data_IF_568231028802
#
_entry.id   IF_568231028802
#
_cell.length_a   1.000
_cell.length_b   1.000
_cell.length_c   1.000
_cell.angle_alpha   90.00
_cell.angle_beta   90.00
_cell.angle_gamma   90.00
#
_symmetry.space_group_name_H-M   'P 1'
#
loop_
_entity.id
_entity.type
_entity.pdbx_description
1 polymer ?
#
# COMPACT_ATOMS: atom_id res chain seq x y z
N UNK A 1 10.60 13.84 -16.43
CA UNK A 1 11.19 13.51 -15.26
C UNK A 1 11.65 12.02 -15.37
N UNK A 2 13.62 12.07 -14.84
CA UNK A 2 13.50 11.03 -14.70
C UNK A 2 13.15 10.51 -13.59
N UNK A 3 12.47 9.05 -13.60
CA UNK A 3 11.76 7.73 -12.36
C UNK A 3 13.18 7.23 -11.63
N UNK A 4 13.25 7.33 -10.11
CA UNK A 4 14.33 5.98 -10.27
C UNK A 4 13.66 5.40 -8.91
N UNK A 5 14.13 3.78 -8.84
CA UNK A 5 13.71 3.04 -7.98
C UNK A 5 14.77 1.59 -7.34
N UNK A 6 14.85 1.97 -6.25
CA UNK A 6 15.64 0.38 -6.18
C UNK A 6 15.03 -0.83 -6.51
N UNK A 7 15.50 -1.35 -6.90
CA UNK A 7 15.15 -2.79 -7.78
C UNK A 7 15.63 -4.01 -6.92
N UNK A 8 14.72 -4.23 -6.18
CA UNK A 8 14.88 -5.54 -5.10
C UNK A 8 15.63 -6.98 -5.74
N UNK A 9 15.56 -7.09 -6.88
CA UNK A 9 16.20 -8.25 -8.13
C UNK A 9 17.50 -7.89 -7.90
N UNK A 10 17.75 -6.63 -8.51
CA UNK A 10 18.99 -6.52 -8.91
C UNK A 10 19.89 -5.69 -7.32
N UNK A 11 19.77 -5.32 -6.27
CA UNK A 11 19.93 -4.77 -5.67
C UNK A 11 20.18 -3.09 -6.14
N UNK A 12 20.31 -2.56 -7.33
CA UNK A 12 20.41 -1.15 -7.22
C UNK A 12 19.70 -0.24 -7.35
N UNK A 13 19.85 1.32 -7.27
CA UNK A 13 18.64 2.24 -8.00
C UNK A 13 18.58 2.08 -9.51
N UNK A 14 18.05 1.81 -10.02
CA UNK A 14 17.22 1.71 -11.65
C UNK A 14 16.91 2.81 -11.90
N UNK A 15 16.56 3.50 -13.61
CA UNK A 15 15.99 4.37 -13.80
C UNK A 15 14.74 3.35 -14.50
N UNK A 16 13.72 4.17 -13.93
CA UNK A 16 12.60 3.25 -15.07
C UNK A 16 12.22 3.63 -15.95
N UNK A 17 11.94 2.63 -16.17
CA UNK A 17 11.43 2.51 -17.85
C UNK A 17 9.79 1.80 -18.18
N UNK A 18 8.99 1.89 -18.29
CA UNK A 18 7.76 1.01 -18.49
C UNK A 18 8.11 -0.10 -19.32
N UNK A 19 7.29 -1.15 -19.15
CA UNK A 19 6.67 -2.17 -20.40
C UNK A 19 6.28 -1.83 -21.58
N UNK A 20 5.60 -1.16 -21.08
CA UNK A 20 4.68 -0.36 -22.28
C UNK A 20 4.32 1.41 -22.27
N UNK A 21 4.73 2.18 -23.28
CA UNK A 21 4.93 3.55 -23.13
C UNK A 21 3.72 3.98 -22.18
N UNK A 22 3.92 4.97 -21.55
CA UNK A 22 2.93 5.80 -21.14
C UNK A 22 1.85 4.99 -19.63
N UNK A 23 2.22 3.44 -19.72
CA UNK A 23 1.28 2.33 -19.02
C UNK A 23 2.51 2.34 -17.91
N UNK A 24 1.46 1.87 -16.74
CA UNK A 24 2.08 1.26 -15.49
C UNK A 24 1.59 0.16 -15.44
N UNK A 25 1.91 -1.34 -15.10
CA UNK A 25 1.24 -2.42 -14.47
C UNK A 25 1.86 -3.02 -13.17
N UNK A 26 1.34 -3.05 -12.45
CA UNK A 26 1.50 -2.75 -10.90
C UNK A 26 0.84 -4.63 -9.88
N UNK A 27 1.67 -5.10 -9.66
CA UNK A 27 0.89 -5.82 -8.56
C UNK A 27 1.28 -6.42 -6.94
N UNK A 28 0.38 -6.08 -6.76
CA UNK A 28 1.02 -6.47 -5.06
C UNK A 28 0.39 -7.34 -4.26
N UNK A 29 1.15 -8.41 -3.58
CA UNK A 29 0.52 -9.37 -3.08
C UNK A 29 -0.14 -9.10 -1.86
N UNK A 30 -1.24 -9.38 -1.99
CA UNK A 30 -2.71 -9.27 -1.29
C UNK A 30 -2.51 -9.93 0.28
N UNK A 31 -3.54 -9.82 1.12
CA UNK A 31 -3.93 -10.99 2.40
C UNK A 31 -4.01 -11.67 1.91
N UNK A 32 -4.31 -12.74 3.07
CA UNK A 32 -4.70 -13.97 3.30
C UNK A 32 -5.74 -13.60 4.65
N UNK A 33 -6.74 -14.05 4.08
CA UNK A 33 -8.06 -12.95 4.90
C UNK A 33 -9.10 -13.97 6.00
N UNK A 34 -8.01 -14.38 6.65
CA UNK A 34 -8.46 -15.58 7.74
C UNK A 34 -8.67 -14.69 9.60
N UNK A 35 -7.85 -13.32 9.25
CA UNK A 35 -7.98 -11.95 10.84
C UNK A 35 -8.30 -10.74 10.32
N UNK A 36 -8.68 -9.88 11.37
CA UNK A 36 -8.33 -8.77 11.07
C UNK A 36 -6.97 -8.12 10.99
N UNK A 37 -7.10 -7.19 10.12
CA UNK A 37 -5.73 -6.59 9.43
C UNK A 37 -4.52 -6.09 10.72
N UNK A 38 -3.70 -6.13 10.93
CA UNK A 38 -2.84 -5.17 11.79
C UNK A 38 -2.26 -3.77 11.25
N UNK A 39 -2.00 -3.01 11.83
CA UNK A 39 -1.21 -1.89 11.13
C UNK A 39 -0.19 -2.04 10.60
N UNK A 40 0.50 -3.02 10.62
CA UNK A 40 1.80 -3.37 9.84
C UNK A 40 1.34 -3.90 8.21
N UNK A 41 0.28 -4.67 7.77
CA UNK A 41 -0.32 -4.44 6.86
C UNK A 41 -0.58 -4.00 5.95
N UNK A 42 -0.90 -2.41 6.96
CA UNK A 42 -1.64 -1.47 5.58
C UNK A 42 -0.49 -0.13 5.27
N UNK A 43 1.06 -1.31 5.82
CA UNK A 43 2.09 -0.51 5.29
C UNK A 43 2.29 -0.79 3.71
N UNK A 44 2.74 -1.57 3.25
CA UNK A 44 2.69 -2.13 1.97
C UNK A 44 0.91 -1.39 1.15
N UNK A 45 0.42 -1.10 1.48
CA UNK A 45 -1.31 -1.17 0.73
C UNK A 45 -0.82 0.55 0.81
N UNK A 46 -0.88 0.76 1.85
CA UNK A 46 -0.53 2.56 1.28
C UNK A 46 0.27 3.00 0.64
N UNK A 47 1.84 2.49 0.74
CA UNK A 47 2.85 3.00 0.15
C UNK A 47 2.45 2.65 -1.60
N UNK A 48 1.90 1.43 -2.20
CA UNK A 48 1.45 0.78 -3.29
C UNK A 48 0.48 1.70 -3.93
N UNK A 49 -0.52 2.51 -2.92
CA UNK A 49 -1.30 3.57 -3.43
C UNK A 49 -0.77 4.81 -3.64
N UNK A 50 0.30 5.26 -2.93
CA UNK A 50 0.71 6.95 -3.04
C UNK A 50 1.53 6.40 -4.30
N UNK A 51 2.21 5.75 -4.26
CA UNK A 51 3.04 5.19 -5.72
C UNK A 51 2.11 5.41 -7.12
N UNK A 52 0.64 4.82 -7.08
CA UNK A 52 -0.13 4.50 -7.74
C UNK A 52 -0.58 5.85 -8.29
N UNK A 53 -0.77 6.70 -7.37
CA UNK A 53 -1.05 8.20 -7.52
C UNK A 53 -0.01 9.16 -7.97
N UNK A 54 1.13 9.46 -7.27
CA UNK A 54 2.39 9.82 -8.20
C UNK A 54 2.40 9.36 -9.63
N UNK A 55 2.00 8.13 -10.11
CA UNK A 55 2.80 7.55 -11.40
C UNK A 55 1.01 8.58 -12.46
N UNK A 56 0.31 8.64 -11.70
CA UNK A 56 -1.16 8.83 -12.90
C UNK A 56 -0.82 10.15 -12.01
N UNK A 57 -0.39 11.33 -11.51
CA UNK A 57 -0.03 12.78 -11.42
C UNK A 57 0.43 13.27 -12.54
N UNK A 58 1.85 11.96 -12.71
CA UNK A 58 2.72 12.44 -13.88
C UNK A 58 2.04 12.01 -15.16
N UNK A 59 1.02 11.54 -15.40
CA UNK A 59 0.24 10.46 -16.51
C UNK A 59 0.40 9.77 -17.09
N UNK A 60 0.96 8.84 -16.23
CA UNK A 60 0.77 7.41 -16.46
C UNK A 60 -0.63 6.94 -15.95
N UNK A 61 -1.16 5.46 -17.12
CA UNK A 61 -2.53 5.03 -16.58
C UNK A 61 -1.91 3.81 -16.57
N UNK A 62 -1.96 3.52 -14.88
CA UNK A 62 -1.63 2.52 -14.27
C UNK A 62 -2.82 1.34 -13.86
N UNK A 63 -2.36 0.28 -14.12
CA UNK A 63 -3.04 -1.01 -13.86
C UNK A 63 -2.33 -1.48 -12.20
N UNK A 64 -3.11 -1.08 -11.44
CA UNK A 64 -2.84 -1.23 -10.37
C UNK A 64 -3.74 -2.86 -9.46
N UNK A 65 -3.41 -3.73 -9.31
CA UNK A 65 -3.78 -5.62 -8.81
C UNK A 65 -2.97 -5.37 -7.63
N UNK A 66 -4.33 -5.80 -6.57
CA UNK A 66 -4.01 -6.60 -5.39
C UNK A 66 -5.06 -7.56 -5.10
N UNK A 67 -4.90 -9.12 -5.21
CA UNK A 67 -5.68 -10.31 -4.58
C UNK A 67 -6.02 -9.96 -3.46
N UNK A 68 -6.64 -11.56 -3.42
CA UNK A 68 -7.23 -11.79 -1.99
C UNK A 68 -6.75 -13.32 -2.17
N UNK A 69 -6.22 -13.54 -0.96
CA UNK A 69 -5.63 -15.09 -0.99
C UNK A 69 -6.75 -15.42 -0.16
N UNK A 70 -8.30 -16.08 -0.54
CA UNK A 70 -9.21 -16.78 0.22
C UNK A 70 -9.54 -18.20 0.62
N UNK A 71 -8.03 -18.57 -0.06
CA UNK A 71 -8.34 -20.21 0.62
C UNK A 71 -6.62 -20.69 0.94
N UNK A 72 -6.62 -21.05 2.17
CA UNK A 72 -5.44 -21.18 2.82
C UNK A 72 -5.84 -22.29 3.90
N UNK A 73 -4.58 -22.99 4.59
CA UNK A 73 -4.77 -23.19 6.03
C UNK A 73 -5.21 -23.02 7.49
N UNK A 74 -4.75 -21.65 7.39
CA UNK A 74 -5.42 -20.65 8.36
C UNK A 74 -7.13 -20.05 8.21
N UNK A 75 -7.29 -20.35 7.37
CA UNK A 75 -8.75 -20.02 6.36
C UNK A 75 -9.51 -21.21 6.90
N UNK A 76 -8.87 -22.31 6.72
CA UNK A 76 -9.77 -23.70 6.46
C UNK A 76 -9.82 -23.94 8.26
N UNK A 77 -8.80 -24.12 8.92
CA UNK A 77 -8.79 -24.42 10.47
C UNK A 77 -9.70 -23.31 11.30
N UNK A 78 -9.46 -21.96 10.93
CA UNK A 78 -10.77 -21.18 11.14
C UNK A 78 -12.06 -21.24 11.46
N UNK A 79 -12.39 -21.82 10.07
CA UNK A 79 -13.73 -22.20 9.71
C UNK A 79 -14.38 -23.70 10.44
N UNK A 80 -13.05 -24.62 10.36
CA UNK A 80 -13.34 -25.50 11.37
C UNK A 80 -13.84 -25.44 12.39
N UNK A 81 -12.85 -24.34 13.52
CA UNK A 81 -12.87 -23.83 14.77
C UNK A 81 -14.13 -23.08 15.12
N UNK A 82 -14.67 -22.59 14.17
CA UNK A 82 -16.02 -21.50 13.84
C UNK A 82 -17.34 -22.57 13.92
N UNK A 83 -17.23 -23.66 13.42
CA UNK A 83 -17.93 -24.18 12.44
C UNK A 83 -19.01 -24.10 11.72
N UNK A 84 -18.24 -22.96 10.42
CA UNK A 84 -18.73 -22.46 9.48
C UNK A 84 -17.48 -22.47 8.27
N UNK A 85 -18.55 -22.56 7.17
CA UNK A 85 -17.65 -22.75 5.73
C UNK A 85 -16.45 -21.30 5.50
N UNK A 86 -15.63 -22.22 4.71
CA UNK A 86 -14.36 -20.88 4.92
C UNK A 86 -14.81 -19.59 3.98
N UNK A 87 -15.31 -19.58 2.97
CA UNK A 87 -16.49 -18.69 2.20
C UNK A 87 -17.01 -17.63 3.49
N UNK A 88 -17.68 -17.89 4.74
CA UNK A 88 -17.96 -17.34 5.42
C UNK A 88 -16.78 -16.43 6.35
N UNK A 89 -15.60 -17.01 6.02
CA UNK A 89 -14.86 -16.52 7.12
C UNK A 89 -13.88 -15.60 5.94
N UNK A 90 -13.51 -15.80 5.13
CA UNK A 90 -12.83 -14.96 4.13
C UNK A 90 -13.49 -13.43 3.76
N UNK A 91 -15.10 -13.55 3.21
CA UNK A 91 -16.31 -12.84 2.89
C UNK A 91 -15.97 -12.08 4.39
N UNK A 92 -15.68 -12.32 5.72
CA UNK A 92 -15.62 -11.32 6.68
C UNK A 92 -14.51 -10.68 7.06
N UNK A 93 -13.58 -11.34 6.62
CA UNK A 93 -12.19 -10.75 6.77
C UNK A 93 -11.21 -9.82 5.90
N UNK A 94 -12.51 -10.08 4.02
CA UNK A 94 -12.39 -9.22 3.24
C UNK A 94 -12.71 -8.23 3.84
N UNK A 95 -14.12 -7.94 4.31
CA UNK A 95 -14.80 -6.61 4.13
C UNK A 95 -14.11 -6.01 5.74
N UNK A 96 -13.71 -6.56 6.46
CA UNK A 96 -13.00 -5.79 7.58
C UNK A 96 -11.44 -5.47 6.80
N UNK A 97 -10.53 -5.89 5.48
CA UNK A 97 -9.66 -5.12 5.03
C UNK A 97 -10.35 -3.95 4.17
N UNK A 98 -11.38 -3.88 3.36
CA UNK A 98 -11.85 -2.94 2.88
C UNK A 98 -12.24 -2.34 3.03
N UNK A 99 -12.94 -2.03 4.84
CA UNK A 99 -13.03 -1.24 5.72
C UNK A 99 -11.51 -0.38 6.24
N UNK A 100 -10.43 -1.00 6.31
CA UNK A 100 -9.29 -0.33 6.76
C UNK A 100 -8.95 0.58 5.73
N UNK A 101 -9.10 0.06 4.64
CA UNK A 101 -8.18 0.49 3.73
C UNK A 101 -9.22 1.63 3.21
N UNK A 102 -10.74 1.52 3.08
CA UNK A 102 -11.39 2.93 2.67
C UNK A 102 -10.90 3.90 3.68
N UNK A 103 -11.13 3.62 5.31
CA UNK A 103 -10.57 4.33 5.71
C UNK A 103 -9.09 5.73 6.10
N UNK A 104 -8.43 4.94 5.16
CA UNK A 104 -6.83 5.34 5.14
C UNK A 104 -6.88 6.08 3.29
N UNK A 105 -8.08 6.50 3.18
CA UNK A 105 -8.61 6.88 2.09
C UNK A 105 -7.61 6.28 0.81
N UNK A 106 -7.03 4.65 0.69
CA UNK A 106 -6.46 3.85 -0.15
C UNK A 106 -7.51 3.90 -1.50
N UNK A 107 -7.62 4.46 -2.47
CA UNK A 107 -7.86 3.81 -3.53
C UNK A 107 -8.12 2.50 -3.97
N UNK A 108 -9.35 1.65 -4.67
CA UNK A 108 -9.64 0.60 -5.28
C UNK A 108 -8.59 0.30 -6.02
N UNK A 109 -7.74 -1.02 -5.75
CA UNK A 109 -7.37 -1.25 -7.07
C UNK A 109 -7.92 -1.64 -8.11
N UNK A 110 -7.65 -1.71 -9.44
CA UNK A 110 -8.09 -1.24 -10.45
C UNK A 110 -8.63 -3.50 -10.52
N UNK A 111 -8.26 -4.26 -10.36
CA UNK A 111 -8.85 -5.83 -9.87
C UNK A 111 -7.69 -6.07 -8.63
N UNK A 112 -9.10 -7.10 -8.43
CA UNK A 112 -9.10 -7.58 -6.81
C UNK A 112 -9.58 -9.22 -7.04
N UNK A 113 -8.62 -9.49 -7.57
CA UNK A 113 -8.65 -11.31 -7.92
C UNK A 113 -8.87 -12.15 -6.62
N UNK A 114 -9.62 -12.78 -6.43
CA UNK A 114 -9.41 -14.01 -5.35
C UNK A 114 -8.86 -15.53 -5.83
N UNK A 115 -8.42 -16.69 -5.54
CA UNK A 115 -7.56 -17.36 -5.43
C UNK A 115 -8.59 -18.43 -6.27
N UNK A 116 -9.68 -18.33 -5.29
CA UNK A 116 -10.66 -19.43 -5.68
C UNK A 116 -11.67 -19.35 -6.82
N UNK A 117 -11.29 -18.43 -7.39
CA UNK A 117 -11.54 -18.00 -8.66
C UNK A 117 -10.92 -18.13 -10.05
N UNK A 118 -9.90 -18.50 -9.90
CA UNK A 118 -8.64 -19.12 -10.64
C UNK A 118 -8.18 -20.59 -10.67
N UNK A 119 -8.78 -21.34 -10.40
CA UNK A 119 -8.42 -22.89 -9.56
C UNK A 119 -8.60 -23.67 -11.30
N UNK A 120 -9.19 -23.63 -12.19
CA UNK A 120 -8.92 -23.83 -13.20
C UNK A 120 -7.67 -23.71 -13.75
N UNK A 121 -7.36 -22.24 -13.92
CA UNK A 121 -6.34 -21.93 -14.10
C UNK A 121 -5.07 -22.00 -13.77
N UNK A 122 -4.90 -22.12 -12.57
CA UNK A 122 -3.79 -22.37 -11.21
C UNK A 122 -3.74 -24.35 -11.77
N UNK A 123 -4.40 -24.62 -11.42
CA UNK A 123 -4.83 -26.46 -12.04
C UNK A 123 -4.01 -26.51 -13.66
N UNK A 124 -4.18 -25.84 -14.82
CA UNK A 124 -3.68 -25.88 -15.88
C UNK A 124 -2.14 -25.60 -15.73
N UNK A 125 -1.82 -24.38 -15.24
CA UNK A 125 -0.45 -23.74 -14.68
C UNK A 125 0.68 -24.99 -14.41
N UNK A 126 -0.35 -25.48 -12.99
CA UNK A 126 0.76 -27.06 -12.65
C UNK A 126 1.11 -27.72 -13.41
N UNK A 127 0.28 -28.34 -13.96
CA UNK A 127 -0.05 -29.12 -15.10
C UNK A 127 1.08 -28.86 -16.32
N UNK A 128 1.03 -27.82 -17.03
CA UNK A 128 2.08 -27.20 -17.41
C UNK A 128 3.80 -27.35 -16.99
N UNK A 129 3.41 -27.07 -15.70
CA UNK A 129 5.24 -27.10 -14.39
C UNK A 129 5.21 -28.65 -14.47
N UNK A 130 4.54 -29.65 -14.69
CA UNK A 130 4.41 -31.29 -14.26
C UNK A 130 5.36 -31.64 -15.73
N UNK A 131 4.30 -31.06 -16.80
CA UNK A 131 4.63 -31.76 -18.08
C UNK A 131 5.97 -31.06 -18.73
N UNK A 132 6.56 -29.90 -18.51
CA UNK A 132 7.81 -29.44 -18.67
C UNK A 132 8.95 -29.92 -18.09
N UNK A 133 9.10 -30.67 -16.70
CA UNK A 133 9.53 -31.34 -16.03
C UNK A 133 10.13 -30.30 -15.00
N UNK A 134 9.57 -29.24 -14.85
CA UNK A 134 10.13 -28.45 -13.52
C UNK A 134 9.19 -28.60 -11.99
N UNK A 135 8.23 -29.77 -12.13
CA UNK A 135 7.45 -29.96 -11.23
C UNK A 135 7.37 -31.78 -11.00
N UNK A 136 6.92 -32.16 -9.52
CA UNK A 136 6.87 -33.74 -9.95
C UNK A 136 5.64 -33.80 -8.76
N UNK A 137 4.77 -34.98 -8.85
CA UNK A 137 3.99 -35.46 -8.67
C UNK A 137 4.39 -36.53 -7.31
N UNK A 138 4.17 -36.15 -6.29
CA UNK A 138 4.92 -37.24 -4.90
C UNK A 138 3.12 -37.28 -4.20
N UNK A 139 3.09 -38.62 -3.88
CA UNK A 139 1.52 -38.87 -2.81
C UNK A 139 0.57 -37.95 -2.88
N UNK A 140 0.47 -37.71 -4.48
CA UNK A 140 -0.77 -36.96 -4.67
C UNK A 140 -0.56 -35.17 -4.44
N UNK A 141 0.64 -35.11 -3.96
CA UNK A 141 0.61 -33.75 -3.48
C UNK A 141 1.69 -33.05 -5.16
N UNK A 142 1.50 -31.55 -5.30
CA UNK A 142 2.54 -31.42 -6.55
C UNK A 142 3.75 -30.60 -6.10
N UNK A 143 4.91 -30.77 -6.13
CA UNK A 143 5.99 -29.90 -5.75
C UNK A 143 6.64 -29.71 -6.74
N UNK A 144 7.60 -28.21 -6.89
CA UNK A 144 8.35 -27.44 -7.53
C UNK A 144 9.83 -28.22 -7.57
N UNK A 145 10.21 -28.29 -8.31
CA UNK A 145 11.28 -28.82 -8.10
C UNK A 145 12.66 -27.36 -8.14
N UNK A 146 12.86 -26.74 -7.42
CA UNK A 146 13.73 -25.69 -6.91
C UNK A 146 15.52 -25.97 -7.99
N UNK A 147 15.43 -27.25 -7.92
CA UNK A 147 17.25 -27.31 -8.64
C UNK A 147 16.93 -27.61 -10.13
N UNK A 148 15.69 -27.15 -11.09
CA UNK A 148 15.29 -26.68 -12.46
C UNK A 148 15.61 -25.27 -12.33
N UNK A 149 15.98 -24.38 -11.64
CA UNK A 149 16.12 -23.15 -11.56
C UNK A 149 17.51 -22.54 -11.10
N UNK A 150 18.17 -22.46 -12.25
CA UNK A 150 19.81 -22.47 -12.14
C UNK A 150 20.49 -21.12 -11.03
N UNK A 151 19.33 -19.84 -10.53
CA UNK A 151 19.46 -18.84 -9.91
C UNK A 151 18.37 -18.98 -8.87
N UNK A 152 17.49 -19.84 -8.22
CA UNK A 152 17.02 -20.14 -6.95
C UNK A 152 17.41 -19.11 -6.08
N UNK A 153 17.02 -18.00 -5.17
CA UNK A 153 17.53 -17.39 -4.44
C UNK A 153 17.97 -15.69 -4.33
N UNK A 154 18.24 -15.54 -6.12
CA UNK A 154 18.17 -14.48 -6.26
C UNK A 154 17.56 -12.62 -6.04
N UNK A 155 16.62 -13.53 -5.92
CA UNK A 155 15.81 -11.86 -4.99
C UNK A 155 16.39 -12.19 -3.89
N UNK A 156 16.28 -13.12 -2.83
CA UNK A 156 16.30 -12.79 -1.15
C UNK A 156 17.90 -12.45 -1.30
N UNK A 157 18.60 -13.08 -2.26
CA UNK A 157 19.97 -13.43 -2.11
C UNK A 157 20.68 -14.45 -0.80
N UNK A 158 19.42 -15.15 -0.75
CA UNK A 158 19.73 -16.80 0.10
C UNK A 158 20.87 -17.36 0.28
N UNK A 159 21.87 -17.40 0.69
CA UNK A 159 22.62 -18.68 0.17
C UNK A 159 22.23 -19.90 0.27
N UNK A 160 21.45 -20.61 -0.11
CA UNK A 160 21.19 -22.26 0.52
C UNK A 160 21.75 -23.09 0.69
N UNK A 161 23.20 -23.04 1.06
CA UNK A 161 24.31 -24.02 1.83
C UNK A 161 24.22 -23.21 2.91
N UNK A 162 23.49 -22.04 3.32
CA UNK A 162 24.23 -21.52 4.62
C UNK A 162 22.83 -21.72 5.47
N UNK A 163 21.43 -21.75 4.23
CA UNK A 163 19.94 -22.15 5.51
C UNK A 163 20.33 -23.55 6.18
N UNK A 164 20.75 -24.68 5.22
CA UNK A 164 20.73 -25.94 5.83
C UNK A 164 21.67 -26.04 7.59
N UNK A 165 22.16 -24.88 7.88
CA UNK A 165 22.14 -24.76 8.97
C UNK A 165 21.86 -24.38 10.04
N UNK A 166 20.59 -23.77 9.54
CA UNK A 166 20.14 -22.18 10.69
C UNK A 166 18.87 -22.74 10.44
N UNK A 167 18.21 -23.52 9.60
CA UNK A 167 16.66 -23.63 9.65
C UNK A 167 16.52 -25.26 10.18
N UNK A 168 15.46 -24.87 11.05
CA UNK A 168 14.18 -26.40 11.25
C UNK A 168 13.41 -26.88 10.17
N UNK A 169 14.12 -26.86 9.48
CA UNK A 169 13.38 -28.06 7.89
C UNK A 169 13.31 -28.92 8.49
N UNK A 170 11.68 -28.93 8.42
CA UNK A 170 10.67 -30.58 8.58
C UNK A 170 11.02 -31.35 7.36
N UNK A 171 11.69 -32.37 7.55
CA UNK A 171 12.37 -33.42 6.85
C UNK A 171 11.26 -34.14 6.37
N UNK A 172 10.76 -33.68 4.95
CA UNK A 172 9.30 -34.01 4.20
C UNK A 172 10.44 -35.12 3.11
N UNK A 173 10.27 -36.42 3.48
CA UNK A 173 10.67 -37.62 2.69
C UNK A 173 9.86 -37.47 1.11
N UNK A 174 9.23 -36.75 1.00
CA UNK A 174 8.16 -36.28 -0.77
C UNK A 174 8.91 -35.40 -1.54
N UNK A 175 10.22 -34.78 -0.80
CA UNK A 175 11.06 -33.80 -1.25
C UNK A 175 12.10 -34.03 -2.03
N UNK A 176 12.22 -34.03 -3.29
CA UNK A 176 13.86 -34.17 -3.75
C UNK A 176 14.73 -33.50 -2.95
N UNK A 177 14.37 -32.01 -2.99
CA UNK A 177 15.21 -31.08 -2.11
C UNK A 177 14.75 -30.66 -0.86
N UNK A 178 14.93 -30.04 0.06
CA UNK A 178 14.47 -29.47 1.40
C UNK A 178 13.79 -28.54 0.93
N UNK A 179 14.27 -27.09 -0.18
CA UNK A 179 13.11 -26.02 -0.68
C UNK A 179 12.39 -26.22 -1.78
N UNK A 180 12.04 -27.61 -2.12
CA UNK A 180 10.99 -27.65 -2.85
C UNK A 180 9.67 -27.13 -2.49
N UNK A 181 8.96 -26.62 -3.01
CA UNK A 181 8.12 -26.29 -2.19
C UNK A 181 6.63 -26.25 -3.34
N UNK A 182 5.12 -26.89 -2.56
CA UNK A 182 4.40 -27.01 -3.02
C UNK A 182 3.29 -26.46 -3.47
N UNK A 183 2.98 -26.57 -4.92
CA UNK A 183 2.26 -26.51 -5.89
C UNK A 183 0.53 -26.77 -5.83
N UNK A 184 0.45 -27.83 -5.44
CA UNK A 184 -0.79 -28.03 -5.32
C UNK A 184 -0.43 -29.35 -4.19
N UNK A 185 -1.66 -29.15 -2.89
CA UNK A 185 -1.58 -29.82 -1.44
C UNK A 185 -2.61 -30.56 -1.51
N UNK A 186 -2.83 -31.56 -1.47
CA UNK A 186 -3.36 -32.89 -1.06
C UNK A 186 -3.98 -32.59 0.27
N UNK A 187 -6.02 -32.13 0.13
CA UNK A 187 -6.17 -32.01 1.21
C UNK A 187 -7.71 -33.12 1.54
N UNK A 188 -7.68 -33.49 3.32
CA UNK A 188 -8.57 -34.31 3.66
C UNK A 188 -9.50 -33.88 4.40
N UNK A 189 -9.20 -32.18 4.23
CA UNK A 189 -10.27 -31.21 5.63
C UNK A 189 -10.32 -30.13 4.73
N UNK A 190 -11.34 -29.51 4.86
CA UNK A 190 -11.78 -28.15 3.94
C UNK A 190 -11.98 -28.34 2.86
N UNK A 191 -12.27 -26.59 2.09
CA UNK A 191 -12.25 -26.53 0.52
C UNK A 191 -11.48 -27.35 -0.24
N UNK A 192 -12.08 -28.24 -1.58
CA UNK A 192 -10.92 -28.57 -2.19
C UNK A 192 -11.71 -28.92 -3.23
N UNK A 193 -10.76 -29.26 -4.37
CA UNK A 193 -11.15 -29.56 -5.85
C UNK A 193 -10.66 -30.32 -6.72
N UNK A 194 -11.17 -31.46 -7.39
CA UNK A 194 -10.82 -31.78 -8.34
C UNK A 194 -9.51 -31.56 -8.87
N UNK A 195 -8.80 -32.45 -9.13
CA UNK A 195 -7.24 -32.25 -10.26
C UNK A 195 -7.21 -33.05 -10.82
N UNK A 196 -6.47 -33.61 -12.21
CA UNK A 196 -5.52 -34.60 -12.66
C UNK A 196 -4.35 -35.16 -11.40
N UNK A 197 -3.94 -34.25 -10.54
CA UNK A 197 -3.40 -35.06 -8.78
C UNK A 197 -3.28 -36.00 -8.27
N UNK A 198 -4.51 -35.36 -7.19
CA UNK A 198 -5.93 -35.23 -6.30
C UNK A 198 -6.58 -34.46 -5.97
N UNK A 199 -7.80 -34.56 -5.20
CA UNK A 199 -8.57 -33.68 -4.82
C UNK A 199 -7.28 -32.91 -3.89
N UNK A 200 -7.88 -31.20 -4.20
CA UNK A 200 -6.91 -30.49 -3.43
C UNK A 200 -6.78 -29.54 -3.45
N UNK A 201 -5.77 -28.54 -3.13
CA UNK A 201 -5.96 -27.08 -3.11
C UNK A 201 -4.62 -26.12 -3.46
N UNK A 202 -4.61 -24.80 -4.34
CA UNK A 202 -3.44 -24.75 -4.43
C UNK A 202 -2.32 -24.43 -3.16
N UNK A 203 -1.02 -24.44 -3.58
CA UNK A 203 -0.11 -23.94 -2.92
C UNK A 203 0.35 -22.57 -2.74
N UNK A 204 0.27 -21.68 -1.90
CA UNK A 204 0.51 -20.10 -1.84
C UNK A 204 0.78 -19.39 -3.21
N UNK A 205 2.25 -20.24 -3.10
CA UNK A 205 2.96 -19.56 -4.42
C UNK A 205 2.84 -19.57 -6.14
N UNK A 206 1.22 -20.46 -5.95
CA UNK A 206 1.48 -20.16 -7.51
C UNK A 206 0.36 -19.41 -7.71
N UNK A 207 -0.27 -19.13 -6.68
CA UNK A 207 -1.79 -17.96 -6.80
C UNK A 207 -1.18 -16.54 -7.21
N UNK A 208 -0.19 -15.99 -7.17
CA UNK A 208 -0.25 -14.57 -7.61
C UNK A 208 0.65 -14.67 -9.23
N UNK A 209 1.10 -16.00 -9.58
CA UNK A 209 2.20 -15.87 -11.03
C UNK A 209 0.65 -16.37 -12.14
N UNK A 210 -0.46 -17.29 -11.65
CA UNK A 210 -1.41 -17.23 -12.36
C UNK A 210 -2.01 -16.11 -12.59
N UNK A 211 -2.64 -15.82 -11.58
CA UNK A 211 -3.33 -14.28 -11.65
C UNK A 211 -2.54 -12.65 -12.06
N UNK A 212 -1.71 -12.91 -12.32
CA UNK A 212 -0.62 -11.83 -12.92
C UNK A 212 -0.25 -12.31 -14.32
N UNK A 213 -0.09 -13.74 -14.99
CA UNK A 213 -0.46 -14.11 -16.41
C UNK A 213 -1.95 -13.87 -17.26
N UNK A 214 -2.94 -14.16 -16.34
CA UNK A 214 -4.41 -13.92 -16.55
C UNK A 214 -4.64 -12.66 -16.73
N UNK A 215 -4.30 -11.32 -15.94
CA UNK A 215 -4.78 -10.40 -16.21
C UNK A 215 -3.88 -9.43 -17.04
N UNK A 216 -2.41 -9.75 -17.05
CA UNK A 216 -1.40 -8.53 -17.94
C UNK A 216 -0.93 -9.63 -19.16
N UNK A 217 -1.34 -10.79 -19.41
CA UNK A 217 -0.23 -12.13 -20.33
C UNK A 217 0.85 -11.59 -20.26
N UNK A 218 1.35 -11.46 -19.56
CA UNK A 218 3.35 -11.67 -19.51
C UNK A 218 3.46 -10.45 -18.35
N UNK A 219 5.43 -10.65 -18.55
CA UNK A 219 5.88 -9.54 -17.78
C UNK A 219 5.11 -8.37 -17.17
N UNK A 220 5.60 -7.81 -16.29
CA UNK A 220 4.59 -6.65 -15.39
C UNK A 220 5.48 -5.67 -15.02
N UNK A 221 5.50 -4.51 -15.15
CA UNK A 221 6.28 -3.50 -14.61
C UNK A 221 6.80 -3.62 -13.15
N UNK A 222 6.14 -3.69 -12.31
CA UNK A 222 6.21 -3.30 -10.92
C UNK A 222 5.40 -4.26 -10.04
N UNK A 223 6.17 -5.46 -9.56
CA UNK A 223 5.80 -6.67 -8.22
C UNK A 223 6.14 -5.88 -7.29
N UNK A 224 5.08 -6.04 -6.38
CA UNK A 224 5.32 -5.76 -4.52
C UNK A 224 4.93 -6.10 -3.94
N UNK A 225 5.35 -5.76 -2.41
CA UNK A 225 4.84 -6.59 -1.19
C UNK A 225 5.72 -5.95 0.21
N UNK A 226 5.44 -6.32 1.27
CA UNK A 226 6.24 -6.32 2.77
C UNK A 226 7.72 -7.42 2.32
N UNK A 227 8.36 -6.89 3.07
CA UNK A 227 9.77 -7.51 2.65
C UNK A 227 10.01 -8.82 2.87
N UNK A 228 8.91 -9.41 3.88
CA UNK A 228 8.64 -10.94 4.72
C UNK A 228 8.72 -11.54 3.60
N UNK A 229 7.90 -11.29 2.03
CA UNK A 229 7.28 -11.55 1.12
C UNK A 229 8.91 -12.10 0.16
N UNK A 230 9.71 -11.35 0.28
CA UNK A 230 10.66 -11.66 -0.69
C UNK A 230 10.99 -13.14 -0.33
N UNK A 231 11.57 -13.85 0.60
CA UNK A 231 11.41 -15.25 0.64
C UNK A 231 10.49 -15.68 1.58
N UNK A 232 9.70 -16.74 1.05
CA UNK A 232 10.39 -17.96 0.47
C UNK A 232 9.24 -16.76 -0.82
N UNK A 233 8.07 -16.36 -1.04
CA UNK A 233 7.07 -16.27 -1.31
C UNK A 233 7.40 -16.00 -2.97
N UNK A 234 8.14 -14.36 -3.07
CA UNK A 234 8.39 -13.85 -4.13
C UNK A 234 9.41 -14.76 -5.14
N UNK A 235 10.62 -15.23 -4.52
CA UNK A 235 11.85 -16.17 -4.89
C UNK A 235 10.61 -17.20 -5.55
N UNK A 236 9.65 -17.59 -5.07
CA UNK A 236 9.17 -19.26 -5.75
C UNK A 236 8.22 -18.90 -6.83
N UNK A 237 7.45 -17.57 -6.76
CA UNK A 237 7.08 -16.99 -8.20
C UNK A 237 8.17 -16.41 -9.19
N UNK A 238 9.42 -16.04 -9.28
CA UNK A 238 10.49 -16.06 -9.68
C UNK A 238 10.88 -17.35 -10.57
N UNK A 239 10.86 -18.38 -9.89
CA UNK A 239 10.97 -19.97 -10.25
C UNK A 239 10.32 -20.00 -10.79
N UNK A 240 8.73 -20.51 -10.52
CA UNK A 240 7.90 -20.49 -11.54
C UNK A 240 7.74 -19.95 -12.48
N UNK A 241 7.89 -19.09 -13.18
CA UNK A 241 7.67 -17.96 -14.26
C UNK A 241 9.24 -18.35 -14.74
N UNK A 242 10.31 -18.31 -14.62
CA UNK A 242 11.62 -18.97 -15.42
C UNK A 242 11.29 -20.13 -15.52
N UNK A 243 10.66 -20.65 -14.93
CA UNK A 243 10.52 -22.31 -15.41
C UNK A 243 9.24 -22.08 -16.75
N UNK A 244 8.25 -21.26 -16.65
CA UNK A 244 7.29 -21.45 -17.67
C UNK A 244 7.65 -20.72 -19.22
N UNK A 245 7.83 -19.36 -18.41
CA UNK A 245 7.98 -18.10 -19.63
C UNK A 245 9.32 -17.82 -19.96
N UNK A 246 10.29 -18.58 -19.45
CA UNK A 246 11.66 -18.24 -19.68
C UNK A 246 12.36 -16.42 -19.32
N UNK A 247 11.35 -15.86 -18.68
CA UNK A 247 11.78 -14.39 -18.33
C UNK A 247 10.97 -14.39 -16.93
N UNK A 248 11.50 -13.43 -15.94
CA UNK A 248 10.70 -12.63 -14.94
C UNK A 248 9.79 -12.77 -14.92
N UNK A 249 8.97 -12.70 -13.78
CA UNK A 249 7.46 -12.26 -13.85
C UNK A 249 7.31 -10.36 -14.00
N UNK A 250 8.14 -9.84 -12.89
CA UNK A 250 8.19 -8.22 -13.20
C UNK A 250 9.68 -7.69 -13.43
N UNK A 251 9.66 -6.42 -14.27
CA UNK A 251 10.67 -5.89 -14.25
C UNK A 251 11.73 -5.31 -12.82
N UNK A 252 10.63 -4.87 -12.28
CA UNK A 252 11.26 -4.00 -10.72
C UNK A 252 10.16 -4.98 -9.47
N UNK A 253 11.35 -5.33 -8.88
CA UNK A 253 10.52 -5.37 -7.75
C UNK A 253 11.08 -4.69 -6.55
N UNK A 254 9.54 -4.17 -5.83
CA UNK A 254 9.59 -3.41 -4.42
C UNK A 254 9.22 -3.82 -3.27
N UNK A 255 9.76 -3.70 -2.32
CA UNK A 255 9.40 -4.26 -1.02
C UNK A 255 9.87 -3.04 0.02
N UNK A 256 8.51 -2.71 0.78
CA UNK A 256 8.72 -1.86 2.06
C UNK A 256 9.06 -2.64 3.12
N UNK A 257 9.93 -2.53 3.86
CA UNK A 257 9.89 -2.84 5.21
C UNK A 257 9.26 -3.39 6.37
N UNK A 258 9.72 -3.94 7.27
CA UNK A 258 8.85 -4.30 8.53
C UNK A 258 8.17 -3.34 9.37
N UNK A 259 7.39 -3.22 10.27
CA UNK A 259 7.26 -2.38 11.24
C UNK A 259 7.18 -3.02 12.62
N UNK A 260 7.91 -2.30 13.54
CA UNK A 260 8.19 -2.28 14.84
C UNK A 260 7.60 -1.52 15.85
N UNK A 261 6.98 -1.93 17.11
CA UNK A 261 6.30 -1.95 17.97
C UNK A 261 7.30 -1.57 19.27
N UNK A 262 7.37 0.16 19.50
CA UNK A 262 8.85 0.34 20.90
C UNK A 262 9.97 -0.88 20.43
N UNK A 263 11.08 -1.03 19.16
CA UNK A 263 11.57 -1.59 19.00
C UNK A 263 11.87 -3.09 18.98
N UNK A 264 10.67 -3.58 19.62
CA UNK A 264 10.20 -5.15 19.10
C UNK A 264 9.35 -5.31 17.73
N UNK A 265 9.47 -6.15 17.58
CA UNK A 265 9.25 -6.80 16.12
C UNK A 265 7.87 -7.33 16.81
N UNK A 266 6.73 -7.00 15.92
CA UNK A 266 4.84 -6.67 15.89
C UNK A 266 4.83 -8.69 15.74
N UNK A 267 4.46 -9.32 17.19
CA UNK A 267 3.92 -10.18 16.37
C UNK A 267 2.82 -10.69 17.53
N UNK A 268 1.94 -11.96 17.34
CA UNK A 268 1.00 -12.22 18.47
C UNK A 268 1.42 -13.22 19.64
N UNK A 269 2.64 -13.46 19.20
CA UNK A 269 3.38 -14.24 20.46
C UNK A 269 3.66 -13.45 21.92
N UNK A 270 3.95 -11.98 21.41
CA UNK A 270 4.28 -11.21 22.37
C UNK A 270 3.42 -9.91 22.76
N UNK A 271 1.96 -10.21 22.48
CA UNK A 271 0.62 -9.43 22.70
C UNK A 271 1.04 -8.21 22.24
N UNK A 272 1.81 -8.05 21.21
CA UNK A 272 2.31 -6.18 20.84
C UNK A 272 1.44 -5.90 19.60
N UNK A 273 0.88 -6.74 19.02
CA UNK A 273 -0.51 -6.68 17.69
C UNK A 273 -0.98 -5.25 18.02
N UNK A 274 -1.30 -4.41 17.08
CA UNK A 274 -2.17 -3.08 17.08
C UNK A 274 -3.08 -3.57 15.69
N UNK A 275 -4.04 -3.67 15.83
CA UNK A 275 -5.11 -3.96 14.79
C UNK A 275 -5.68 -2.12 14.16
N UNK A 276 -5.54 -2.79 12.84
CA UNK A 276 -5.46 -1.72 11.96
C UNK A 276 -6.86 -0.59 12.40
N UNK A 277 -7.41 -1.22 12.29
CA UNK A 277 -9.32 -0.74 13.23
C UNK A 277 -8.73 0.24 13.85
N UNK A 278 -7.95 -0.14 14.88
CA UNK A 278 -8.24 0.46 16.56
C UNK A 278 -6.85 1.38 16.32
N UNK A 279 -5.72 1.59 15.62
CA UNK A 279 -4.83 2.37 14.85
C UNK A 279 -6.01 3.63 14.37
N UNK A 280 -6.58 3.31 13.79
CA UNK A 280 -7.24 4.20 12.83
C UNK A 280 -8.15 5.56 13.46
N UNK A 281 -9.38 4.36 14.48
CA UNK A 281 -9.89 5.46 15.47
C UNK A 281 -9.44 5.54 16.48
N UNK A 282 -7.87 5.14 16.93
CA UNK A 282 -7.03 6.23 18.18
C UNK A 282 -6.70 7.12 17.37
N UNK A 283 -5.98 7.44 16.15
CA UNK A 283 -4.93 8.31 16.04
C UNK A 283 -5.78 9.39 14.52
N UNK A 284 -6.32 8.90 13.96
CA UNK A 284 -7.28 9.16 12.60
C UNK A 284 -6.30 8.63 11.29
N UNK A 285 -7.20 8.82 10.33
CA UNK A 285 -6.65 8.19 8.97
C UNK A 285 -5.36 9.06 8.46
N UNK A 286 -5.67 10.42 8.51
CA UNK A 286 -4.30 11.15 8.39
C UNK A 286 -3.06 10.64 8.90
N UNK A 287 -2.58 10.60 10.16
CA UNK A 287 -2.16 10.47 11.10
C UNK A 287 -1.51 8.65 10.64
N UNK A 288 -2.33 8.21 10.86
CA UNK A 288 -2.14 6.67 11.00
C UNK A 288 -0.94 6.68 9.25
N UNK A 289 -1.85 7.05 8.14
CA UNK A 289 -1.24 7.24 6.68
C UNK A 289 -0.09 7.76 6.62
N UNK A 290 0.22 9.08 7.27
CA UNK A 290 1.56 9.36 6.77
C UNK A 290 2.73 8.77 7.90
N UNK A 291 2.43 8.43 9.25
CA UNK A 291 3.45 7.81 9.77
C UNK A 291 3.64 6.34 9.25
N UNK A 292 2.78 6.12 8.54
CA UNK A 292 3.30 4.70 7.21
C UNK A 292 4.56 4.81 6.44
N UNK A 293 4.33 6.62 5.81
CA UNK A 293 4.71 6.72 4.43
C UNK A 293 6.12 7.71 5.07
N UNK A 294 6.40 8.25 6.67
CA UNK A 294 7.27 9.46 6.81
C UNK A 294 8.71 8.76 7.02
N UNK A 295 8.56 7.83 6.71
CA UNK A 295 9.95 6.47 7.17
C UNK A 295 10.29 5.93 5.54
N UNK A 296 11.29 6.47 4.76
CA UNK A 296 11.82 5.61 3.54
C UNK A 296 11.61 4.21 3.53
N UNK A 297 10.63 4.08 2.23
CA UNK A 297 9.85 2.13 2.42
C UNK A 297 10.89 1.59 2.79
N UNK A 298 12.31 1.58 2.52
CA UNK A 298 13.16 0.45 2.95
C UNK A 298 13.61 0.67 4.17
N UNK A 299 13.05 1.23 4.81
CA UNK A 299 13.72 1.49 6.56
C UNK A 299 12.11 1.01 7.35
N UNK A 300 12.80 0.18 8.38
CA UNK A 300 11.97 -0.17 9.77
C UNK A 300 11.13 0.83 10.12
N UNK A 301 10.42 0.92 10.42
CA UNK A 301 9.44 2.31 10.80
C UNK A 301 9.15 1.54 12.45
N UNK A 302 9.55 2.58 13.38
CA UNK A 302 9.49 2.43 14.56
C UNK A 302 8.08 2.63 15.48
N UNK A 303 6.87 2.34 15.98
CA UNK A 303 5.70 2.73 16.22
C UNK A 303 5.73 3.27 17.55
N UNK A 304 6.20 4.54 17.81
CA UNK A 304 5.98 4.95 19.50
C UNK A 304 5.36 6.37 19.42
N UNK A 305 5.09 6.39 20.53
CA UNK A 305 4.08 7.39 20.81
C UNK A 305 4.55 8.99 20.80
N UNK A 306 5.99 8.95 20.52
CA UNK A 306 7.07 10.32 20.12
C UNK A 306 6.35 10.50 18.92
N UNK A 307 6.62 9.09 18.14
CA UNK A 307 6.45 9.25 16.16
C UNK A 307 5.04 9.55 16.42
N UNK A 308 3.86 9.27 16.64
CA UNK A 308 2.58 9.43 16.26
C UNK A 308 2.38 11.06 16.81
N UNK A 309 3.19 11.61 17.53
CA UNK A 309 2.82 12.74 18.19
C UNK A 309 3.67 13.83 17.18
N UNK A 310 4.50 13.40 16.86
CA UNK A 310 5.33 14.32 15.69
C UNK A 310 4.53 14.49 14.31
N UNK A 311 4.22 13.31 14.17
CA UNK A 311 3.27 12.87 13.05
C UNK A 311 1.82 13.86 13.08
N UNK A 312 1.25 13.74 13.82
CA UNK A 312 -0.01 14.64 14.30
C UNK A 312 0.40 15.98 13.97
N UNK A 313 1.53 16.50 15.05
CA UNK A 313 1.61 17.91 14.56
C UNK A 313 2.30 18.34 13.36
N UNK A 314 3.27 17.50 12.59
CA UNK A 314 2.78 17.56 10.77
C UNK A 314 1.22 17.69 9.87
N UNK A 315 0.64 16.61 10.41
CA UNK A 315 -0.75 16.61 9.97
C UNK A 315 -1.33 18.16 10.07
N UNK A 316 -1.51 18.47 11.38
CA UNK A 316 -2.17 19.86 11.88
C UNK A 316 -1.44 20.60 11.58
N UNK A 317 -0.03 20.90 11.12
CA UNK A 317 0.26 22.03 10.41
C UNK A 317 -0.16 22.35 8.93
N UNK A 318 -0.20 21.07 8.43
CA UNK A 318 -0.49 20.77 6.52
C UNK A 318 -1.91 21.30 6.61
N UNK A 319 -2.68 20.61 7.67
CA UNK A 319 -4.57 21.29 7.30
C UNK A 319 -4.89 21.97 7.59
N UNK A 320 -4.09 22.95 8.67
CA UNK A 320 -4.64 24.04 9.87
C UNK A 320 -4.09 25.19 7.69
N UNK A 321 -3.24 25.34 7.83
CA UNK A 321 -2.36 25.91 6.76
C UNK A 321 -3.37 25.86 5.05
N UNK A 322 -3.81 24.68 4.73
CA UNK A 322 -4.65 24.17 3.69
C UNK A 322 -6.25 25.08 4.02
N UNK A 323 -6.64 24.51 4.99
CA UNK A 323 -8.24 25.11 5.09
C UNK A 323 -7.79 26.72 5.26
N UNK A 324 -6.95 27.11 6.11
CA UNK A 324 -6.60 28.42 5.40
C UNK A 324 -6.50 29.13 4.29
N UNK A 325 -6.09 28.89 3.46
CA UNK A 325 -5.29 29.34 1.85
C UNK A 325 -6.95 29.02 1.17
N UNK A 326 -7.58 28.03 1.42
CA UNK A 326 -9.07 27.54 0.99
C UNK A 326 -10.29 28.51 1.22
N UNK A 327 -10.13 28.86 2.22
CA UNK A 327 -10.97 29.93 3.28
C UNK A 327 -10.69 31.29 2.28
N UNK A 328 -9.47 31.85 2.66
CA UNK A 328 -9.04 32.84 1.75
C UNK A 328 -9.26 33.00 0.07
N UNK A 329 -9.06 31.91 -0.50
CA UNK A 329 -9.74 31.52 -1.51
C UNK A 329 -11.15 32.14 -1.94
N UNK A 330 -12.00 31.28 -1.24
CA UNK A 330 -13.57 31.50 -1.05
C UNK A 330 -14.19 32.92 -1.27
N UNK A 331 -13.41 33.59 0.03
CA UNK A 331 -13.65 34.80 0.72
C UNK A 331 -13.53 36.11 -0.48
N UNK A 332 -12.69 35.83 -1.64
CA UNK A 332 -11.98 36.51 -2.50
C UNK A 332 -12.47 36.00 -3.91
N UNK A 333 -13.29 35.03 -4.00
CA UNK A 333 -14.10 34.58 -5.41
C UNK A 333 -12.95 33.88 -5.96
N UNK A 334 -12.36 33.29 -5.51
CA UNK A 334 -10.84 33.11 -6.12
C UNK A 334 -10.67 31.42 -6.71
N UNK A 335 -10.29 30.98 -7.35
CA UNK A 335 -10.65 29.72 -8.30
C UNK A 335 -10.28 28.54 -7.17
N UNK A 336 -10.55 27.38 -7.50
CA UNK A 336 -10.04 26.28 -5.90
C UNK A 336 -9.98 25.23 -7.10
N UNK A 337 -9.50 25.51 -8.06
CA UNK A 337 -8.95 24.31 -9.71
C UNK A 337 -7.80 25.02 -10.21
N UNK A 338 -6.45 24.38 -10.04
CA UNK A 338 -5.40 24.63 -11.12
C UNK A 338 -4.23 23.87 -10.87
N UNK A 339 -3.20 24.75 -11.39
CA UNK A 339 -1.68 24.00 -11.78
C UNK A 339 -0.72 25.01 -10.77
N UNK A 340 0.42 24.06 -10.28
CA UNK A 340 1.28 25.07 -9.99
C UNK A 340 2.70 24.27 -10.09
N UNK A 341 3.65 25.13 -10.70
CA UNK A 341 4.83 24.46 -10.46
C UNK A 341 5.71 23.88 -9.69
N UNK A 342 4.96 24.45 -8.29
CA UNK A 342 5.70 24.44 -6.87
C UNK A 342 6.13 23.17 -6.44
N UNK A 343 4.55 21.77 -7.46
CA UNK A 343 4.77 20.82 -7.17
C UNK A 343 5.92 19.91 -7.82
N UNK A 344 6.64 20.78 -8.92
CA UNK A 344 7.77 20.05 -9.66
C UNK A 344 8.85 19.60 -8.60
N UNK A 345 9.16 20.35 -7.77
CA UNK A 345 10.02 19.53 -6.55
C UNK A 345 9.35 18.56 -5.70
N UNK A 346 8.13 18.60 -5.29
CA UNK A 346 7.61 17.40 -4.96
C UNK A 346 7.86 16.08 -5.80
N UNK A 347 7.35 16.42 -6.63
CA UNK A 347 7.72 15.18 -7.61
C UNK A 347 9.15 14.57 -8.07
N UNK A 348 10.07 15.80 -7.98
CA UNK A 348 11.11 14.91 -8.11
C UNK A 348 11.94 14.42 -7.02
N UNK A 349 11.55 15.32 -5.75
CA UNK A 349 11.90 13.98 -4.49
C UNK A 349 11.38 13.03 -4.02
N UNK A 350 10.17 12.55 -5.12
CA UNK A 350 9.42 11.31 -4.78
C UNK A 350 10.17 10.74 -6.26
N UNK A 351 10.36 10.85 -7.24
CA UNK A 351 11.07 10.68 -8.43
C UNK A 351 12.52 9.81 -8.04
N UNK A 352 12.88 9.83 -6.94
CA UNK A 352 14.17 9.87 -6.43
C UNK A 352 13.97 8.59 -5.10
N UNK A 353 13.95 7.77 -5.74
CA UNK A 353 14.13 6.14 -4.79
C UNK A 353 12.01 6.52 -3.86
N UNK A 354 11.36 6.78 -4.25
CA UNK A 354 9.98 7.39 -3.44
C UNK A 354 10.50 7.98 -2.15
N UNK A 355 11.41 8.86 -2.30
CA UNK A 355 11.91 9.60 -1.09
C UNK A 355 10.92 10.98 -0.09
N UNK A 356 9.67 9.91 0.29
CA UNK A 356 8.76 10.34 0.89
C UNK A 356 8.90 11.60 1.95
N UNK A 357 10.28 10.87 2.57
CA UNK A 357 10.36 11.78 3.87
C UNK A 357 10.66 13.33 3.57
N UNK A 358 11.52 13.48 2.16
CA UNK A 358 11.84 14.55 1.45
C UNK A 358 10.92 15.43 1.18
N UNK A 359 9.86 14.43 0.39
CA UNK A 359 8.57 15.04 0.12
C UNK A 359 7.93 15.70 1.13
N UNK A 360 7.84 15.23 2.22
CA UNK A 360 7.25 15.75 3.58
C UNK A 360 7.88 17.18 3.89
N UNK A 361 8.72 17.13 4.25
CA UNK A 361 10.15 18.06 4.54
C UNK A 361 9.84 19.23 3.88
N UNK A 362 9.95 19.25 2.16
CA UNK A 362 9.25 20.68 1.55
C UNK A 362 8.12 20.68 1.21
N UNK A 363 7.12 20.03 1.96
CA UNK A 363 5.78 20.12 2.36
C UNK A 363 5.51 21.34 3.24
N UNK A 364 6.25 20.61 3.90
CA UNK A 364 6.29 21.84 5.30
C UNK A 364 7.03 23.15 4.80
N UNK A 365 7.70 23.20 4.34
CA UNK A 365 8.53 24.28 3.19
C UNK A 365 7.52 25.32 2.87
N UNK A 366 7.04 24.35 2.22
CA UNK A 366 5.36 25.53 1.50
C UNK A 366 4.23 25.85 2.08
N UNK A 367 4.39 25.14 3.52
CA UNK A 367 3.30 25.38 4.49
C UNK A 367 4.16 26.87 5.40
N UNK A 368 5.28 26.91 5.23
CA UNK A 368 5.89 28.18 5.86
C UNK A 368 5.38 29.40 4.93
N UNK A 369 5.95 29.16 3.71
CA UNK A 369 5.28 30.24 2.59
C UNK A 369 4.28 30.39 2.48
N UNK A 370 3.23 29.46 2.93
CA UNK A 370 1.66 29.87 2.89
C UNK A 370 1.50 31.10 3.88
N UNK A 371 2.37 30.79 5.03
CA UNK A 371 1.85 30.84 6.07
C UNK A 371 2.32 32.30 5.84
N UNK A 372 3.40 32.67 5.36
CA UNK A 372 4.07 34.11 5.66
C UNK A 372 3.09 34.94 4.20
N UNK A 373 2.38 34.14 3.26
CA UNK A 373 1.48 35.26 2.09
C UNK A 373 -0.06 34.88 2.59
N UNK A 374 -0.67 34.56 3.96
CA UNK A 374 -1.18 34.38 4.38
C UNK A 374 -1.55 35.71 5.26
N UNK A 375 -0.63 36.13 6.11
CA UNK A 375 -0.26 36.96 7.32
C UNK A 375 0.06 38.42 6.44
N UNK A 376 1.05 38.60 5.04
CA UNK A 376 1.08 39.40 4.33
C UNK A 376 -0.11 40.48 3.97
N UNK A 377 -0.73 41.51 4.16
CA UNK A 377 -1.52 42.23 3.41
C UNK A 377 -1.79 42.49 2.37
N UNK A 378 -0.37 42.65 1.80
CA UNK A 378 -0.06 42.99 0.25
C UNK A 378 -0.05 41.85 -0.88
N UNK A 379 -0.38 40.10 -0.30
CA UNK A 379 -0.61 39.67 -0.85
C UNK A 379 -1.55 39.25 -2.05
N UNK A 380 -1.05 38.70 -2.94
CA UNK A 380 -2.37 38.46 -4.17
C UNK A 380 -2.98 37.58 -4.05
N UNK A 381 -3.86 37.59 -4.56
CA UNK A 381 -4.95 36.12 -4.89
C UNK A 381 -4.41 34.58 -5.64
N UNK A 382 -3.64 35.41 -6.21
CA UNK A 382 -3.20 34.23 -7.04
C UNK A 382 -1.67 33.91 -6.56
N UNK A 383 -0.84 34.42 -5.73
CA UNK A 383 0.02 33.72 -4.81
C UNK A 383 -0.34 33.12 -4.07
N UNK A 384 -2.08 32.59 -3.26
CA UNK A 384 -2.29 32.41 -2.42
C UNK A 384 -2.99 30.90 -3.32
N UNK A 385 -3.01 31.02 -4.66
CA UNK A 385 -4.24 29.83 -5.03
C UNK A 385 -2.68 28.99 -5.82
N UNK A 386 -1.41 29.42 -5.85
CA UNK A 386 -0.39 29.01 -5.97
C UNK A 386 -0.17 28.06 -5.30
N UNK A 387 0.06 28.58 -4.34
CA UNK A 387 0.30 27.29 -3.05
C UNK A 387 -0.89 26.10 -2.77
N UNK A 388 -2.21 27.00 -2.91
CA UNK A 388 -3.15 26.29 -2.76
C UNK A 388 -3.08 25.06 -3.66
N UNK A 389 -2.91 24.90 -5.02
CA UNK A 389 -2.77 23.86 -6.24
C UNK A 389 -1.66 23.31 -5.82
N UNK A 390 -0.41 23.67 -5.00
CA UNK A 390 0.97 22.86 -4.48
C UNK A 390 -0.05 21.93 -3.74
N UNK A 391 -0.43 22.05 -2.39
CA UNK A 391 -0.56 21.24 -1.50
C UNK A 391 -1.99 20.46 -1.82
N UNK A 392 -2.81 21.33 -2.81
CA UNK A 392 -4.01 20.00 -2.86
C UNK A 392 -3.21 18.95 -4.19
N UNK A 393 -2.38 19.00 -4.83
CA UNK A 393 -1.73 17.86 -5.53
C UNK A 393 -0.92 16.98 -4.28
N UNK A 394 -0.32 17.60 -3.76
CA UNK A 394 0.83 17.00 -2.99
C UNK A 394 -0.40 16.10 -1.36
N UNK A 395 -1.40 16.70 -1.25
CA UNK A 395 -2.38 16.48 -0.30
C UNK A 395 -2.53 14.56 -0.87
N UNK A 396 -3.29 15.01 -2.32
CA UNK A 396 -3.77 14.05 -2.89
C UNK A 396 -3.05 12.73 -3.42
N UNK A 397 -1.65 12.97 -3.78
CA UNK A 397 -0.58 12.06 -3.65
C UNK A 397 -0.12 11.23 -2.11
N UNK A 398 -0.19 11.93 -1.43
CA UNK A 398 -0.38 11.74 -0.09
C UNK A 398 -1.24 10.79 0.19
N UNK A 399 -2.49 10.92 -0.16
CA UNK A 399 -3.56 10.37 0.44
C UNK A 399 -4.28 10.92 1.52
N UNK A 400 -4.16 12.42 1.85
CA UNK A 400 -4.53 13.19 3.22
C UNK A 400 -5.90 13.53 2.66
N UNK A 401 -7.15 13.70 4.01
CA UNK A 401 -8.22 14.17 3.88
C UNK A 401 -8.01 15.27 4.71
N UNK A 402 -8.43 16.63 4.49
CA UNK A 402 -8.73 17.47 5.66
C UNK A 402 -10.28 18.26 5.47
N UNK A 403 -10.97 17.17 5.01
CA UNK A 403 -12.50 17.86 4.72
C UNK A 403 -13.09 19.36 4.43
N UNK A 404 -12.66 19.56 3.63
CA UNK A 404 -12.76 21.04 3.03
C UNK A 404 -14.13 21.37 3.24
N UNK A 405 -14.67 22.53 3.55
CA UNK A 405 -16.11 23.09 3.42
C UNK A 405 -16.21 23.87 2.40
N UNK A 406 -17.29 23.42 1.75
CA UNK A 406 -17.67 24.94 0.68
C UNK A 406 -18.72 25.87 1.67
N UNK A 407 -18.08 27.21 1.16
CA UNK A 407 -19.00 28.14 2.16
C UNK A 407 -20.36 28.51 1.45
N UNK A 408 -21.10 28.76 1.95
CA UNK A 408 -22.45 29.08 1.30
C UNK A 408 -22.15 31.03 1.56
N UNK A 409 -23.13 31.27 1.18
CA UNK A 409 -23.42 33.32 0.85
C UNK A 409 -23.31 33.53 2.42
N UNK A 410 -23.99 32.69 3.28
CA UNK A 410 -24.51 32.71 4.77
C UNK A 410 -23.27 33.01 5.56
N UNK A 411 -22.44 31.56 5.03
CA UNK A 411 -21.09 31.45 6.00
C UNK A 411 -20.31 32.53 5.80
N UNK A 412 -20.47 33.20 4.34
CA UNK A 412 -19.67 34.18 4.52
C UNK A 412 -19.48 35.54 5.13
N UNK A 413 -21.04 35.76 4.74
CA UNK A 413 -21.76 36.71 5.68
C UNK A 413 -21.26 36.68 7.27
N UNK A 414 -21.43 35.95 7.61
CA UNK A 414 -20.84 35.51 8.95
C UNK A 414 -19.50 35.99 9.62
N UNK A 415 -18.53 35.42 8.35
CA UNK A 415 -17.30 35.63 8.45
C UNK A 415 -16.88 37.08 8.47
N UNK A 416 -17.67 37.96 7.39
CA UNK A 416 -17.90 39.34 7.65
C UNK A 416 -17.79 40.10 9.11
N UNK A 417 -18.68 39.62 9.06
CA UNK A 417 -19.60 40.61 10.49
C UNK A 417 -18.70 39.89 11.84
N UNK A 418 -17.96 38.75 11.71
CA UNK A 418 -16.69 38.22 12.78
C UNK A 418 -15.65 39.45 12.67
N UNK A 419 -14.85 39.41 11.24
CA UNK A 419 -13.88 40.41 10.98
C UNK A 419 -14.16 41.89 11.55
N UNK A 420 -15.23 42.37 10.74
CA UNK A 420 -15.93 44.01 11.70
C UNK A 420 -16.12 43.87 12.96
N UNK A 421 -16.06 42.85 13.78
CA UNK A 421 -16.34 42.98 14.91
C UNK A 421 -15.38 42.87 15.91
N UNK A 422 -14.20 42.41 15.00
CA UNK A 422 -13.22 42.19 15.59
C UNK A 422 -11.99 43.53 15.50
N UNK A 423 -12.33 44.35 14.05
CA UNK A 423 -11.81 45.36 13.43
C UNK A 423 -12.33 47.01 14.77
N UNK A 424 -13.32 46.45 15.01
CA UNK A 424 -14.12 47.56 15.78
C UNK A 424 -13.67 47.19 17.35
N UNK A 425 -13.33 46.09 17.34
CA UNK A 425 -12.82 45.81 19.17
C UNK A 425 -14.00 45.16 19.87
N UNK A 426 -15.13 44.92 19.20
CA UNK A 426 -16.14 44.33 19.88
C UNK A 426 -15.84 43.21 20.28
N UNK A 427 -15.05 42.51 21.12
CA UNK A 427 -15.06 41.55 21.42
C UNK A 427 -15.97 40.19 21.94
N UNK A 428 -16.83 40.91 22.90
CA UNK A 428 -17.72 39.73 22.83
C UNK A 428 -19.25 39.58 21.53
N UNK A 429 -19.06 40.25 20.46
CA UNK A 429 -19.83 39.78 19.14
C UNK A 429 -18.67 38.89 18.51
N UNK A 430 -17.18 39.50 18.88
CA UNK A 430 -16.46 38.53 17.97
C UNK A 430 -16.75 37.19 18.28
N UNK A 431 -16.64 36.81 20.04
CA UNK A 431 -16.33 35.52 20.51
C UNK A 431 -17.58 35.10 19.80
N UNK A 432 -18.86 35.26 20.14
CA UNK A 432 -19.82 34.66 19.81
C UNK A 432 -20.08 34.12 18.51
N UNK A 433 -19.51 34.89 17.55
CA UNK A 433 -19.36 34.67 15.73
C UNK A 433 -18.47 33.45 16.08
N UNK A 434 -17.18 33.93 16.38
CA UNK A 434 -16.20 32.96 16.19
C UNK A 434 -16.52 30.96 16.36
N UNK A 435 -17.41 30.89 17.82
CA UNK A 435 -18.13 30.26 18.19
C UNK A 435 -18.96 29.73 17.28
N UNK A 436 -19.73 30.43 16.34
CA UNK A 436 -20.59 29.59 15.06
C UNK A 436 -19.70 29.33 13.94
N UNK A 437 -18.73 30.41 13.63
CA UNK A 437 -17.44 29.83 12.68
C UNK A 437 -17.07 27.97 12.74
N UNK A 438 -16.65 27.92 14.20
CA UNK A 438 -16.28 26.26 14.91
C UNK A 438 -17.30 25.73 14.84
N UNK A 439 -18.20 25.79 14.56
CA UNK A 439 -19.50 25.02 15.04
C UNK A 439 -19.95 24.69 13.56
N UNK A 440 -19.97 25.69 12.99
CA UNK A 440 -20.08 25.54 11.18
C UNK A 440 -18.56 24.99 10.64
N UNK A 441 -18.02 24.61 10.73
CA UNK A 441 -16.86 24.11 10.31
C UNK A 441 -15.98 24.56 9.64
N UNK A 442 -16.30 25.56 9.56
CA UNK A 442 -15.04 27.27 8.96
C UNK A 442 -13.74 27.32 9.46
N UNK A 443 -14.02 27.49 11.26
CA UNK A 443 -12.51 27.50 11.49
C UNK A 443 -11.87 26.21 12.07
#
# INVERSE_FOLDING_TARGET
>A
MEIKLYNTLTRKVEVFTPVKENEVSMYVCGPTVYNDPHIGNMRPVVFFDTLRKFFETIGYKVTYVSNYTDVDDKIINKAIEEGVKEEVISERYIKAFEKCIFNLHVERPTFTPRVTKYIPEIIAYIDNLVKNGSAYVADGEVFFDVGKVSDYGCLSNIDLDNLKNNARIEENDKKHNQYDFVLWKNTTQGIKWESPFLPGRPGWHTECCVMIDSIFHGMIDIHGGGSDLKFPHHENEIAQTMATHKHHLAKYWIHTAMMNIRNEKMSKSLGNVILAKDAIEQYSANVIRLLLLNTHYRNIINFTDEVVNDTKSIINKIGNCYKQLNLKIQLNNGVLQGFSSKTTKFLEYFADDFNIPNCVTYTLDLVKEANLVLRNKNSTLEEVEDLYYALTTIIYILGLDFSLKVLTEDDIKVYQEYNEAKQNKNFELSDKLRNTLIERKIF
#
